data_IF_456429925854
#
_entry.id   IF_456429925854
#
_cell.length_a   1.000
_cell.length_b   1.000
_cell.length_c   1.000
_cell.angle_alpha   90.00
_cell.angle_beta   90.00
_cell.angle_gamma   90.00
#
_symmetry.space_group_name_H-M   'P 1'
#
loop_
_entity.id
_entity.type
_entity.pdbx_description
1 polymer ?
#
# COMPACT_ATOMS: atom_id res chain seq x y z
N UNK A 1 15.04 11.08 3.33
CA UNK A 1 13.74 12.06 3.56
C UNK A 1 13.92 12.31 5.35
N UNK A 2 13.87 13.20 5.27
CA UNK A 2 13.46 13.85 6.71
C UNK A 2 11.97 13.19 7.34
N UNK A 3 11.70 12.89 8.37
CA UNK A 3 11.18 12.33 8.86
C UNK A 3 9.52 13.09 9.00
N UNK A 4 9.30 14.07 8.95
CA UNK A 4 8.52 14.94 8.66
C UNK A 4 8.35 15.07 7.04
N UNK A 5 9.28 15.34 6.52
CA UNK A 5 8.60 14.77 4.85
C UNK A 5 7.64 14.00 4.40
N UNK A 6 8.26 12.57 5.67
CA UNK A 6 7.28 11.19 5.09
C UNK A 6 5.94 11.25 5.27
N UNK A 7 6.15 11.88 7.00
CA UNK A 7 4.62 11.95 7.61
C UNK A 7 4.00 13.02 6.35
N UNK A 8 4.24 13.86 6.13
CA UNK A 8 3.06 14.89 5.04
C UNK A 8 2.81 14.08 3.84
N UNK A 9 3.95 13.60 2.93
CA UNK A 9 3.41 12.44 1.99
C UNK A 9 2.73 11.72 2.13
N UNK A 10 3.08 10.79 3.52
CA UNK A 10 1.47 10.12 3.72
C UNK A 10 0.31 10.76 3.53
N UNK A 11 0.02 11.79 4.71
CA UNK A 11 -1.09 12.25 4.96
C UNK A 11 -1.60 12.90 3.69
N UNK A 12 -0.76 13.51 2.50
CA UNK A 12 -1.14 13.86 1.48
C UNK A 12 -1.75 12.59 0.48
N UNK A 13 -1.13 11.07 0.59
CA UNK A 13 -1.73 10.11 -0.18
C UNK A 13 -3.10 9.91 0.62
N UNK A 14 -3.19 9.51 1.94
CA UNK A 14 -4.53 9.19 2.40
C UNK A 14 -5.41 9.95 1.87
N UNK A 15 -4.91 11.80 2.21
CA UNK A 15 -6.25 12.78 1.63
C UNK A 15 -6.65 12.44 -0.08
N UNK A 16 -6.00 11.68 -0.54
CA UNK A 16 -6.69 11.42 -2.47
C UNK A 16 -7.67 10.24 -2.47
N UNK A 17 -6.81 9.14 -1.23
CA UNK A 17 -7.52 7.91 -1.68
C UNK A 17 -8.64 7.77 -0.68
N UNK A 18 -9.91 6.84 -1.05
CA UNK A 18 -10.49 6.09 0.19
C UNK A 18 -10.53 4.78 -0.25
N UNK A 19 -10.13 4.58 1.21
CA UNK A 19 -10.02 3.06 1.91
C UNK A 19 -11.06 2.59 2.34
N UNK A 20 -11.76 1.49 1.85
CA UNK A 20 -12.47 1.09 2.88
C UNK A 20 -12.68 -0.01 4.17
N UNK A 21 -10.94 -0.29 4.07
CA UNK A 21 -10.93 -1.14 5.35
C UNK A 21 -10.35 -0.37 6.27
N UNK A 22 -10.69 0.97 6.68
CA UNK A 22 -9.22 2.04 7.36
C UNK A 22 -8.80 2.20 6.81
N UNK A 23 -7.80 3.04 6.96
CA UNK A 23 -5.83 2.68 6.73
C UNK A 23 -5.18 2.28 7.99
N UNK A 24 -5.60 0.96 8.46
CA UNK A 24 -5.23 -0.11 9.21
C UNK A 24 -3.50 0.38 9.00
N UNK A 25 -3.16 0.00 7.94
CA UNK A 25 -1.75 0.16 7.50
C UNK A 25 -1.03 1.16 8.65
N UNK A 26 -1.85 2.52 8.52
CA UNK A 26 -1.42 3.73 9.21
C UNK A 26 -1.63 3.73 10.86
N UNK A 27 -2.65 3.37 11.08
CA UNK A 27 -3.06 3.02 12.56
C UNK A 27 -2.29 2.17 13.04
N UNK A 28 -1.76 0.81 12.21
CA UNK A 28 -0.53 0.20 13.09
C UNK A 28 0.97 0.51 13.03
N UNK A 29 0.85 2.03 12.74
CA UNK A 29 2.18 2.82 12.29
C UNK A 29 3.05 1.86 11.18
N UNK A 30 2.79 1.48 10.28
CA UNK A 30 2.98 0.41 9.48
C UNK A 30 3.28 -0.60 9.78
N UNK A 31 3.31 -1.25 11.12
CA UNK A 31 3.50 -2.60 11.74
C UNK A 31 2.84 -3.65 11.09
N UNK A 32 1.49 -3.43 10.75
CA UNK A 32 0.92 -4.27 10.16
C UNK A 32 0.42 -3.81 8.94
N UNK A 33 1.46 -3.89 7.76
CA UNK A 33 1.29 -4.11 6.20
C UNK A 33 0.52 -5.16 5.89
N UNK A 34 0.11 -5.18 5.40
CA UNK A 34 -0.58 -6.73 4.28
C UNK A 34 0.66 -7.57 3.96
N UNK A 35 0.91 -8.95 3.37
CA UNK A 35 2.53 -9.36 3.21
C UNK A 35 2.03 -8.79 1.39
N UNK A 36 3.08 -7.97 0.79
CA UNK A 36 3.54 -7.94 -0.54
C UNK A 36 4.90 -8.15 -0.72
N UNK A 37 5.20 -7.91 -2.11
CA UNK A 37 6.55 -8.04 -2.82
C UNK A 37 6.40 -6.89 -3.49
N UNK A 38 7.52 -6.14 -3.34
CA UNK A 38 8.05 -5.07 -4.74
C UNK A 38 8.50 -6.23 -5.89
N UNK A 39 7.94 -5.91 -6.62
CA UNK A 39 8.58 -6.68 -8.02
C UNK A 39 9.19 -6.07 -9.11
N UNK A 40 9.96 -4.57 -8.24
CA UNK A 40 10.75 -3.82 -8.99
C UNK A 40 9.73 -2.78 -10.18
N UNK A 41 8.12 -3.27 -9.78
CA UNK A 41 7.38 -2.20 -10.82
C UNK A 41 7.16 -0.72 -10.17
N UNK A 42 6.74 0.33 -10.58
CA UNK A 42 6.74 1.60 -9.98
C UNK A 42 5.60 1.42 -9.72
N UNK A 43 4.48 0.73 -10.14
CA UNK A 43 3.07 0.81 -9.52
C UNK A 43 1.76 -0.28 -9.25
N UNK A 44 2.72 -1.04 -9.76
CA UNK A 44 2.39 -2.25 -8.37
C UNK A 44 3.30 -2.90 -7.44
N UNK A 45 2.86 -3.88 -6.43
CA UNK A 45 3.07 -4.77 -5.77
C UNK A 45 2.31 -5.92 -5.73
N UNK A 46 3.14 -7.25 -5.47
CA UNK A 46 2.22 -8.56 -5.73
C UNK A 46 1.50 -8.72 -3.91
N UNK A 47 0.55 -8.74 -3.82
CA UNK A 47 -0.81 -9.12 -2.50
C UNK A 47 -0.66 -10.11 -1.98
N UNK A 48 -0.31 -10.38 -1.12
CA UNK A 48 -0.69 -11.67 -0.61
C UNK A 48 -1.71 -11.79 0.36
N UNK A 49 -1.88 -11.08 0.81
CA UNK A 49 -3.77 -11.06 1.43
C UNK A 49 -4.57 -11.52 0.71
N UNK A 50 -5.39 -13.06 1.53
CA UNK A 50 -6.15 -13.96 0.75
C UNK A 50 -7.74 -12.82 0.99
N UNK A 51 -7.86 -11.90 1.95
CA UNK A 51 -8.97 -11.01 1.41
C UNK A 51 -8.79 -9.41 0.73
N UNK A 52 -7.90 -9.66 -0.33
CA UNK A 52 -7.14 -8.33 -1.32
C UNK A 52 -8.46 -8.30 -2.42
N UNK A 53 -9.18 -9.87 -2.51
CA UNK A 53 -10.26 -9.25 -3.21
C UNK A 53 -11.39 -8.31 -3.16
N UNK A 54 -11.22 -8.05 -1.78
CA UNK A 54 -12.75 -6.97 -1.59
C UNK A 54 -12.11 -5.60 -1.69
N UNK A 55 -10.29 -5.32 -1.90
CA UNK A 55 -9.96 -4.05 -1.56
C UNK A 55 -10.05 -3.59 -3.09
N UNK A 56 -10.39 -1.93 -3.06
CA UNK A 56 -10.51 -1.42 -4.49
C UNK A 56 -9.20 -1.52 -5.28
N UNK A 57 -8.42 -1.02 -4.44
CA UNK A 57 -7.07 -1.47 -4.91
C UNK A 57 -6.13 -2.33 -5.27
N UNK A 58 -7.06 -3.66 -5.63
CA UNK A 58 -6.27 -4.88 -5.78
C UNK A 58 -6.91 -4.69 -7.42
N UNK A 59 -5.95 -5.18 -7.57
CA UNK A 59 -5.70 -6.24 -9.46
C UNK A 59 -5.79 -7.43 -9.31
N UNK A 60 -6.69 -8.35 -9.74
CA UNK A 60 -6.15 -9.79 -10.51
C UNK A 60 -5.70 -9.50 -12.22
N UNK A 61 -4.45 -10.21 -11.68
CA UNK A 61 -3.71 -10.84 -13.47
C UNK A 61 -3.24 -12.30 -12.92
N UNK A 62 -3.67 -12.68 -14.13
CA UNK A 62 -3.03 -14.59 -14.00
C UNK A 62 -3.67 -15.01 -12.95
N UNK A 63 -2.55 -15.94 -12.26
CA UNK A 63 -2.91 -16.20 -11.05
C UNK A 63 -2.46 -15.65 -9.48
N UNK A 64 -2.28 -13.80 -9.64
CA UNK A 64 -1.68 -13.53 -9.12
C UNK A 64 -2.56 -12.15 -8.81
N UNK A 65 -2.80 -12.00 -7.15
CA UNK A 65 -2.99 -10.29 -6.92
C UNK A 65 -1.78 -9.20 -7.11
N UNK A 66 -2.55 -8.30 -7.49
CA UNK A 66 -1.44 -6.95 -7.31
C UNK A 66 -2.46 -6.22 -6.68
N UNK A 67 -1.36 -5.05 -6.29
CA UNK A 67 -1.84 -3.81 -5.00
C UNK A 67 -1.02 -2.57 -5.83
N UNK A 68 -2.24 -2.19 -5.91
CA UNK A 68 -2.27 -0.46 -6.89
C UNK A 68 -2.30 0.48 -6.07
N UNK A 69 -2.53 0.48 -4.60
CA UNK A 69 -2.32 0.96 -3.13
C UNK A 69 -1.17 2.42 -3.46
N UNK A 70 -1.40 3.60 -3.98
CA UNK A 70 -0.81 4.59 -3.90
C UNK A 70 -0.02 4.59 -2.25
N UNK A 71 -0.51 4.06 -1.41
CA UNK A 71 0.23 4.91 0.28
C UNK A 71 1.30 3.34 0.17
N UNK A 72 0.73 1.45 0.13
CA UNK A 72 1.62 0.49 0.10
C UNK A 72 2.78 0.53 -0.69
N UNK A 73 2.61 0.97 -2.16
CA UNK A 73 3.59 1.44 -3.35
C UNK A 73 4.61 2.41 -3.03
N UNK A 74 4.25 3.64 -2.16
CA UNK A 74 5.14 4.90 -1.55
C UNK A 74 5.92 4.19 0.02
N UNK A 75 5.33 3.22 1.01
CA UNK A 75 5.59 2.53 1.89
C UNK A 75 7.08 1.69 1.29
N UNK A 76 6.32 0.48 0.43
CA UNK A 76 7.78 -0.33 -0.08
C UNK A 76 8.75 0.07 -0.78
N UNK A 77 8.71 1.33 -1.16
CA UNK A 77 9.70 1.57 -1.78
C UNK A 77 10.51 2.82 -0.79
N UNK A 78 9.44 3.54 0.23
CA UNK A 78 10.43 4.27 1.19
C UNK A 78 10.96 4.15 2.98
N UNK A 79 10.29 2.62 3.16
CA UNK A 79 10.71 2.04 4.19
C UNK A 79 11.43 0.40 3.89
N UNK A 80 12.63 0.90 4.08
CA UNK A 80 14.02 0.06 4.43
C UNK A 80 14.26 0.20 5.84
#
# INVERSE_FOLDING_TARGET
MRQEDFRRRVAEIIGEINCPKGYTCMESNFLHLCRAMDIGCETYLICFDENSASCPFSVSFAASRYCKCPLRIYLAKNLK
#
